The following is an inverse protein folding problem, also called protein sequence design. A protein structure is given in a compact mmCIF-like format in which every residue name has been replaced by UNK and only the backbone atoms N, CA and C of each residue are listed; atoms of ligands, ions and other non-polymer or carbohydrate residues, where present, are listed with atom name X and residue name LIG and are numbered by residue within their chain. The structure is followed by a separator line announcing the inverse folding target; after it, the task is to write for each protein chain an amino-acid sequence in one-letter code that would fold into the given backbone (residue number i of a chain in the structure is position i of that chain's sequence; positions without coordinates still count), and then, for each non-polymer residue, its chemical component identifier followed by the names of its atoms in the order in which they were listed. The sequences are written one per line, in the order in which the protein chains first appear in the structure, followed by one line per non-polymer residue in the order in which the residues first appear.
data_IF_366981392933
#
_entry.id   IF_366981392933
#
_cell.length_a   1.000
_cell.length_b   1.000
_cell.length_c   1.000
_cell.angle_alpha   90.00
_cell.angle_beta   90.00
_cell.angle_gamma   90.00
#
_symmetry.space_group_name_H-M   'P 1'
#
loop_
_entity.id
_entity.type
_entity.pdbx_description
1 polymer ?
#
# COMPACT_ATOMS: atom_id res chain seq x y z
N UNK A 1 -13.78 6.97 0.97
CA UNK A 1 -13.86 6.24 0.00
C UNK A 1 -13.24 7.67 -0.84
N UNK A 2 -12.10 7.37 -1.83
CA UNK A 2 -11.30 7.83 -2.63
C UNK A 2 -11.19 7.60 -4.07
N UNK A 3 -11.18 8.30 -4.98
CA UNK A 3 -11.60 7.32 -6.44
C UNK A 3 -9.90 8.48 -6.77
N UNK A 4 -9.30 7.27 -7.31
CA UNK A 4 -7.55 7.82 -8.13
C UNK A 4 -7.83 7.14 -9.44
N UNK A 5 -6.74 8.09 -10.53
CA UNK A 5 -6.51 7.85 -11.61
C UNK A 5 -5.57 7.00 -11.68
N UNK A 6 -5.21 5.90 -12.29
CA UNK A 6 -4.21 5.01 -12.95
C UNK A 6 -3.54 6.29 -14.07
N UNK A 7 -1.92 6.71 -13.67
CA UNK A 7 -1.27 6.89 -14.32
C UNK A 7 -0.95 6.33 -15.78
N UNK A 8 -0.16 7.36 -16.61
CA UNK A 8 0.21 6.82 -18.10
C UNK A 8 0.97 5.72 -17.65
N UNK A 9 2.13 5.73 -16.89
CA UNK A 9 2.85 4.76 -16.46
C UNK A 9 2.51 3.74 -15.53
N UNK A 10 1.62 3.30 -15.28
CA UNK A 10 0.64 2.75 -14.51
C UNK A 10 0.53 2.41 -13.09
N UNK A 11 1.07 3.55 -12.58
CA UNK A 11 0.79 3.77 -11.24
C UNK A 11 -0.65 4.82 -10.81
N UNK A 12 -1.01 4.14 -9.46
CA UNK A 12 -1.98 4.46 -8.70
C UNK A 12 -1.46 5.57 -7.94
N UNK A 13 -1.63 6.65 -6.88
CA UNK A 13 -1.66 7.52 -6.09
C UNK A 13 -2.25 7.04 -4.44
N UNK A 14 -1.87 6.30 -3.22
CA UNK A 14 -2.55 6.09 -2.39
C UNK A 14 -2.92 7.69 -1.63
N UNK A 15 -4.41 7.74 -1.70
CA UNK A 15 -4.91 9.18 -1.28
C UNK A 15 -4.52 9.37 0.76
N UNK A 16 -4.64 10.45 1.16
CA UNK A 16 -3.97 10.15 2.64
C UNK A 16 -4.70 9.49 3.60
N UNK A 17 -6.23 9.78 3.29
CA UNK A 17 -6.93 8.96 4.53
C UNK A 17 -6.32 7.61 4.03
N UNK A 18 -6.27 7.18 2.99
CA UNK A 18 -6.08 5.47 3.16
C UNK A 18 -4.57 5.05 3.80
N UNK A 19 -3.95 6.09 3.49
CA UNK A 19 -1.85 6.02 3.72
C UNK A 19 -1.96 5.73 5.65
N UNK A 20 -3.19 6.81 5.69
CA UNK A 20 -3.35 6.78 7.53
C UNK A 20 -4.02 5.68 8.01
N UNK A 21 -4.39 5.39 7.68
CA UNK A 21 -5.76 3.72 7.68
C UNK A 21 -4.75 2.82 7.64
N UNK A 22 -3.88 2.34 7.01
CA UNK A 22 -2.73 1.63 6.44
C UNK A 22 -1.39 1.92 7.39
N UNK A 23 -1.31 2.80 8.01
CA UNK A 23 -0.32 3.30 8.88
C UNK A 23 1.35 3.07 7.74
N UNK A 24 1.09 3.89 6.32
CA UNK A 24 1.95 3.72 5.55
C UNK A 24 2.93 4.90 5.53
N UNK A 25 4.31 4.19 5.45
CA UNK A 25 5.63 5.65 5.51
C UNK A 25 5.76 5.70 3.62
N UNK A 26 6.74 6.78 3.35
CA UNK A 26 6.78 6.66 2.05
C UNK A 26 8.34 5.58 2.29
N UNK A 27 8.52 4.81 1.70
CA UNK A 27 9.44 4.02 1.61
C UNK A 27 8.87 2.59 2.33
N UNK A 28 7.54 2.50 2.94
CA UNK A 28 7.12 1.33 2.77
C UNK A 28 6.90 0.51 1.83
N UNK A 29 6.98 -0.95 1.86
CA UNK A 29 6.79 -2.08 0.66
C UNK A 29 5.24 -2.43 1.07
N UNK A 30 4.55 -2.97 -0.06
CA UNK A 30 3.07 -3.17 0.32
C UNK A 30 3.56 -4.82 -0.69
N UNK A 31 2.43 -5.56 -0.01
CA UNK A 31 1.88 -6.71 -1.18
C UNK A 31 0.92 -6.19 -1.91
N UNK A 32 0.61 -6.60 -2.54
CA UNK A 32 -0.37 -6.68 -3.99
C UNK A 32 -0.71 -7.99 -4.43
N UNK A 33 -2.42 -8.22 -4.30
CA UNK A 33 -2.30 -9.38 -4.45
C UNK A 33 -3.60 -9.42 -5.82
N UNK A 34 -3.97 -9.50 -6.70
CA UNK A 34 -5.09 -9.48 -7.65
C UNK A 34 -6.11 -10.77 -7.24
N UNK A 35 -7.35 -9.88 -7.78
CA UNK A 35 -8.58 -11.20 -7.16
C UNK A 35 -9.87 -10.56 -8.25
N UNK A 36 -10.72 -11.48 -8.51
CA UNK A 36 -11.38 -11.28 -9.58
C UNK A 36 -11.91 -9.87 -10.33
N UNK A 37 -12.13 -9.49 -8.85
CA UNK A 37 -12.78 -8.27 -9.36
C UNK A 37 -12.07 -6.87 -8.23
N UNK A 38 -10.84 -6.93 -7.68
CA UNK A 38 -10.04 -6.27 -7.21
C UNK A 38 -8.79 -5.95 -7.38
N UNK A 39 -8.22 -5.39 -6.52
CA UNK A 39 -6.37 -5.67 -5.57
C UNK A 39 -6.73 -5.33 -4.61
N UNK A 40 -6.12 -6.13 -3.68
CA UNK A 40 -6.14 -6.04 -2.07
C UNK A 40 -4.51 -5.54 -1.86
N UNK A 41 -4.24 -4.65 -1.23
CA UNK A 41 -2.82 -4.05 -0.92
C UNK A 41 -2.86 -4.27 0.47
N UNK A 42 -1.71 -4.78 1.33
CA UNK A 42 -1.33 -4.66 2.64
C UNK A 42 -0.06 -4.63 2.75
N UNK A 43 0.28 -3.42 3.73
CA UNK A 43 1.39 -3.77 4.39
C UNK A 43 2.45 -4.25 4.88
N UNK A 44 3.87 -4.72 4.40
CA UNK A 44 4.32 -5.95 5.00
C UNK A 44 5.30 -5.11 5.92
N UNK A 45 4.98 -6.07 7.15
CA UNK A 45 5.79 -5.63 8.51
C UNK A 45 7.23 -5.22 7.98
N UNK A 46 7.67 -4.21 8.35
CA UNK A 46 9.03 -3.97 8.45
C UNK A 46 10.16 -5.28 9.35
N UNK A 47 11.39 -5.46 8.65
CA UNK A 47 11.92 -6.68 9.07
C UNK A 47 12.40 -6.14 10.70
N UNK A 48 12.53 -4.95 10.93
CA UNK A 48 13.09 -4.38 11.69
C UNK A 48 12.29 -4.48 13.02
N UNK A 49 11.03 -4.98 13.22
CA UNK A 49 10.27 -5.07 14.69
C UNK A 49 10.79 -6.89 15.12
N UNK A 50 11.50 -7.24 13.92
CA UNK A 50 11.96 -9.39 13.90
C UNK A 50 13.30 -9.17 14.70
N UNK A 51 14.29 -8.18 14.19
CA UNK A 51 15.73 -8.37 14.24
C UNK A 51 16.14 -7.65 15.62
N UNK A 52 15.36 -7.23 16.28
CA UNK A 52 15.42 -6.76 18.12
C UNK A 52 16.23 -8.29 18.86
N UNK A 53 17.62 -8.56 18.49
CA UNK A 53 18.18 -9.18 18.83
C UNK A 53 19.14 -8.54 19.78
#
# INVERSE_FOLDING_TARGET
MSITKLSSKGQITIPKDIRDKLKLEPGDKVLMEATEHAAVIRPLKKPSESMKG
#
